data_IF_674708881019
#
_entry.id   IF_674708881019
#
_cell.length_a   1.000
_cell.length_b   1.000
_cell.length_c   1.000
_cell.angle_alpha   90.00
_cell.angle_beta   90.00
_cell.angle_gamma   90.00
#
_symmetry.space_group_name_H-M   'P 1'
#
loop_
_entity.id
_entity.type
_entity.pdbx_description
1 polymer ?
#
# COMPACT_ATOMS: atom_id res chain seq x y z
N UNK A 1 5.11 0.40 -17.87
CA UNK A 1 4.91 0.21 -16.41
C UNK A 1 3.22 0.47 -16.14
N UNK A 2 2.49 -0.59 -16.21
CA UNK A 2 1.25 -0.86 -15.82
C UNK A 2 0.59 0.77 -14.65
N UNK A 3 -0.45 0.71 -14.95
CA UNK A 3 -1.47 1.70 -13.90
C UNK A 3 -1.70 0.84 -12.53
N UNK A 4 -1.38 1.58 -11.39
CA UNK A 4 -1.90 1.15 -10.09
C UNK A 4 -3.39 0.41 -10.49
N UNK A 5 -3.80 -0.84 -10.50
CA UNK A 5 -5.26 -0.67 -10.47
C UNK A 5 -6.40 -0.38 -9.55
N UNK A 6 -7.47 -0.26 -9.27
CA UNK A 6 -8.21 0.11 -8.76
C UNK A 6 -8.96 -1.39 -7.59
N UNK A 7 -8.46 -2.25 -7.83
CA UNK A 7 -9.15 -3.20 -7.08
C UNK A 7 -8.20 -4.34 -7.12
N UNK A 8 -7.83 -5.11 -6.08
CA UNK A 8 -7.11 -6.14 -5.05
C UNK A 8 -6.98 -7.16 -6.01
N UNK A 9 -7.68 -7.85 -6.66
CA UNK A 9 -8.17 -8.93 -7.78
C UNK A 9 -7.63 -8.78 -9.09
N UNK A 10 -7.54 -7.25 -9.71
CA UNK A 10 -6.87 -7.30 -10.07
C UNK A 10 -5.19 -6.92 -10.69
N UNK A 11 -4.78 -6.94 -9.28
CA UNK A 11 -3.31 -7.03 -8.93
C UNK A 11 -2.78 -8.32 -8.91
N UNK A 12 -1.37 -8.21 -9.73
CA UNK A 12 -0.56 -9.56 -9.70
C UNK A 12 0.50 -8.92 -9.26
N UNK A 13 0.67 -10.22 -8.42
CA UNK A 13 2.11 -10.11 -7.36
C UNK A 13 3.30 -9.89 -8.55
N UNK A 14 4.25 -9.54 -7.90
CA UNK A 14 5.92 -9.14 -8.22
C UNK A 14 5.51 -8.31 -9.87
N UNK A 15 4.88 -7.67 -10.12
CA UNK A 15 4.56 -6.64 -10.99
C UNK A 15 4.93 -5.09 -10.93
N UNK A 16 5.60 -4.35 -11.41
CA UNK A 16 5.31 -3.02 -11.30
C UNK A 16 5.05 -2.25 -11.77
N UNK A 17 3.75 -1.25 -10.74
CA UNK A 17 2.89 -0.32 -11.14
C UNK A 17 3.43 1.23 -10.76
N UNK A 18 2.70 1.83 -11.85
CA UNK A 18 3.08 3.04 -11.40
C UNK A 18 1.30 4.02 -11.09
N UNK A 19 1.67 4.81 -9.98
CA UNK A 19 0.89 5.54 -9.38
C UNK A 19 0.45 6.72 -10.38
N UNK A 20 -0.40 7.54 -9.97
CA UNK A 20 -1.32 8.80 -10.69
C UNK A 20 0.13 9.56 -10.53
N UNK A 21 0.79 9.77 -9.53
CA UNK A 21 1.90 10.59 -8.99
C UNK A 21 3.21 9.81 -9.27
N UNK A 22 3.13 9.49 -10.65
CA UNK A 22 4.60 8.62 -10.71
C UNK A 22 5.60 8.01 -9.91
N UNK A 23 5.38 7.48 -8.58
CA UNK A 23 5.74 6.49 -7.38
C UNK A 23 5.75 5.46 -8.30
N UNK A 24 6.53 4.47 -8.21
CA UNK A 24 6.36 2.95 -8.27
C UNK A 24 6.18 1.90 -6.94
N UNK A 25 5.74 1.05 -7.29
CA UNK A 25 5.51 0.19 -6.20
C UNK A 25 4.78 -1.25 -6.46
N UNK A 26 5.13 -2.34 -6.19
CA UNK A 26 5.32 -3.50 -5.98
C UNK A 26 4.62 -4.64 -4.82
N UNK A 27 4.33 -5.28 -4.96
CA UNK A 27 3.23 -6.24 -4.27
C UNK A 27 3.44 -7.68 -4.10
N UNK A 28 4.02 -8.20 -3.08
CA UNK A 28 4.71 -9.74 -2.89
C UNK A 28 2.77 -10.35 -3.41
N UNK A 29 2.76 -11.51 -3.35
CA UNK A 29 2.27 -12.69 -3.23
C UNK A 29 0.94 -12.52 -1.73
N UNK A 30 1.65 -12.96 -0.87
CA UNK A 30 1.02 -12.35 0.23
C UNK A 30 0.01 -11.21 0.50
N UNK A 31 1.25 -10.11 0.54
CA UNK A 31 0.34 -8.75 -0.03
C UNK A 31 -1.17 -8.57 -0.60
N UNK A 32 -0.83 -8.95 -1.39
CA UNK A 32 -2.10 -9.22 -2.64
C UNK A 32 -3.36 -10.10 -1.90
N UNK A 33 -2.83 -11.20 -1.42
CA UNK A 33 -4.04 -12.06 -0.44
C UNK A 33 -4.57 -11.65 0.63
N UNK A 34 -3.64 -10.26 1.48
CA UNK A 34 -4.25 -9.67 2.80
C UNK A 34 -4.83 -8.76 2.18
N UNK A 35 -4.80 -7.71 0.97
CA UNK A 35 -5.47 -6.95 0.59
C UNK A 35 -7.18 -7.11 -0.42
N UNK A 36 -6.76 -8.68 -0.62
CA UNK A 36 -8.45 -9.20 -1.20
C UNK A 36 -9.14 -9.37 0.15
N UNK A 37 -8.38 -10.15 1.57
CA UNK A 37 -9.21 -10.46 2.44
C UNK A 37 -9.58 -9.07 3.42
N UNK A 38 -8.78 -8.00 3.35
CA UNK A 38 -8.98 -7.06 4.57
C UNK A 38 -8.99 -5.57 3.73
N UNK A 39 -8.91 -5.48 2.39
CA UNK A 39 -8.99 -4.01 2.21
C UNK A 39 -10.07 -4.60 0.69
N UNK A 40 -11.29 -4.80 1.22
CA UNK A 40 -12.50 -5.18 0.29
C UNK A 40 -13.14 -3.91 -0.53
N UNK A 41 -12.88 -2.72 0.13
CA UNK A 41 -13.08 -1.37 -0.59
C UNK A 41 -11.40 -0.68 -1.03
N UNK A 42 -10.71 -1.51 -1.51
CA UNK A 42 -9.33 -0.97 -2.11
C UNK A 42 -8.82 0.51 -1.82
N UNK A 43 -9.01 0.98 -0.27
CA UNK A 43 -8.93 1.81 0.47
C UNK A 43 -7.21 2.11 0.33
N UNK A 44 -6.69 0.69 0.80
CA UNK A 44 -4.92 0.93 0.49
C UNK A 44 -4.56 1.38 -0.44
N UNK A 45 -5.10 0.75 -1.75
CA UNK A 45 -4.69 0.79 -3.33
C UNK A 45 -5.33 2.86 -3.39
N UNK A 46 -5.83 3.32 -2.92
CA UNK A 46 -6.43 4.22 -2.96
C UNK A 46 -5.06 5.45 -2.37
N UNK A 47 -4.59 4.97 -0.81
CA UNK A 47 -4.10 5.48 -0.52
C UNK A 47 -2.74 5.21 -0.89
N UNK A 48 -2.29 4.43 -1.61
CA UNK A 48 -1.04 4.73 -2.66
C UNK A 48 -0.80 5.00 -3.48
N UNK A 49 -1.98 4.94 -3.95
CA UNK A 49 -1.97 5.75 -5.24
C UNK A 49 -1.59 7.77 -5.10
N UNK A 50 -2.35 8.12 -4.01
CA UNK A 50 -2.09 9.27 -3.23
C UNK A 50 -0.99 9.70 -3.01
N UNK A 51 -0.52 8.66 -2.54
CA UNK A 51 1.54 9.03 -1.89
C UNK A 51 1.32 9.37 -0.88
N UNK A 52 2.45 10.25 -0.62
CA UNK A 52 3.00 10.50 0.65
C UNK A 52 1.88 11.81 0.83
N UNK A 53 1.50 11.69 2.47
CA UNK A 53 0.79 12.92 3.26
C UNK A 53 1.34 13.06 4.63
N UNK A 54 0.88 14.13 5.12
CA UNK A 54 1.32 14.53 6.71
C UNK A 54 0.36 13.71 7.62
N UNK A 55 1.25 13.00 8.22
CA UNK A 55 0.70 12.15 9.42
C UNK A 55 -0.60 12.34 9.85
N UNK A 56 -1.00 13.47 9.94
CA UNK A 56 -2.71 13.72 10.63
C UNK A 56 -3.58 13.97 10.05
N UNK A 57 -5.17 13.54 10.04
CA UNK A 57 -6.13 14.13 9.02
C UNK A 57 -6.11 13.47 7.73
N UNK A 58 -4.90 12.49 7.50
CA UNK A 58 -5.19 12.33 5.80
C UNK A 58 -5.34 10.81 5.87
N UNK A 59 -5.51 10.40 4.01
CA UNK A 59 -5.15 8.95 4.05
C UNK A 59 -4.48 9.30 2.64
N UNK A 60 -3.19 8.12 2.69
CA UNK A 60 -2.04 8.40 1.96
C UNK A 60 -1.37 7.18 2.24
N UNK A 61 0.01 7.59 2.10
CA UNK A 61 1.20 6.92 2.67
C UNK A 61 1.98 7.75 4.03
N UNK A 62 2.54 7.44 5.09
CA UNK A 62 2.85 7.90 6.65
C UNK A 62 4.10 6.71 6.44
N UNK A 63 5.23 7.50 7.25
CA UNK A 63 6.48 6.85 7.77
C UNK A 63 5.70 5.71 8.50
N UNK A 64 6.27 4.47 7.88
CA UNK A 64 6.39 3.00 9.15
C UNK A 64 7.08 3.44 10.46
N UNK A 65 6.66 2.93 11.23
CA UNK A 65 7.64 2.82 12.72
C UNK A 65 7.72 0.87 13.13
N UNK A 66 7.76 0.32 11.70
CA UNK A 66 8.34 -0.76 12.00
C UNK A 66 9.62 -0.87 11.61
N UNK A 67 10.75 -1.42 12.14
CA UNK A 67 12.04 -1.51 11.99
C UNK A 67 12.11 -2.92 10.77
N UNK A 68 12.63 -1.54 9.72
CA UNK A 68 13.08 -2.43 7.96
C UNK A 68 11.82 -2.16 7.09
N UNK A 69 11.07 -1.06 7.44
CA UNK A 69 9.98 -0.46 6.79
C UNK A 69 10.17 1.10 6.64
N UNK A 70 9.48 1.56 5.53
CA UNK A 70 9.83 2.85 5.10
C UNK A 70 8.53 3.60 5.15
N UNK A 71 7.46 3.31 4.82
CA UNK A 71 6.43 3.80 4.53
C UNK A 71 5.05 2.55 4.91
N UNK A 72 3.98 3.37 5.42
CA UNK A 72 2.79 2.53 5.45
C UNK A 72 1.89 2.77 5.04
N UNK A 73 0.75 2.52 4.35
CA UNK A 73 -0.86 2.98 3.60
C UNK A 73 -1.58 3.38 5.18
N UNK A 74 -2.04 4.28 5.26
CA UNK A 74 -3.18 4.56 6.49
C UNK A 74 -4.52 5.38 5.78
N UNK A 75 -5.04 4.86 6.34
CA UNK A 75 -6.62 4.87 5.78
C UNK A 75 -7.49 4.81 7.44
N UNK A 76 -8.87 5.77 6.58
CA UNK A 76 -9.76 5.75 7.58
C UNK A 76 -10.83 5.24 7.70
N UNK A 77 -11.42 4.82 9.03
CA UNK A 77 -12.68 4.48 9.00
C UNK A 77 -13.01 2.94 9.06
N UNK A 78 -13.70 1.89 8.46
CA UNK A 78 -13.96 0.47 8.30
C UNK A 78 -12.88 0.04 7.41
N UNK A 79 -12.16 -0.61 7.86
CA UNK A 79 -11.22 -1.80 7.28
C UNK A 79 -9.54 -0.57 7.39
N UNK A 80 -9.84 0.55 7.96
CA UNK A 80 -8.90 1.42 8.40
C UNK A 80 -8.33 0.77 9.50
N UNK A 81 -8.45 -0.71 10.73
CA UNK A 81 -7.68 -0.88 11.66
C UNK A 81 -6.27 -1.91 10.65
N UNK A 82 -6.04 -1.83 10.16
CA UNK A 82 -5.18 -2.59 9.54
C UNK A 82 -4.13 -1.13 8.81
N UNK A 83 -2.73 -1.65 8.88
CA UNK A 83 -1.58 -1.11 8.40
C UNK A 83 -0.90 -1.91 7.62
N UNK A 84 -0.81 -1.87 5.97
CA UNK A 84 0.15 -2.48 5.21
C UNK A 84 1.38 -1.63 5.02
N UNK A 85 2.47 -2.25 5.29
CA UNK A 85 3.77 -2.00 5.55
C UNK A 85 4.97 -1.94 4.22
N UNK A 86 5.73 -1.23 3.94
CA UNK A 86 6.50 -1.46 2.77
C UNK A 86 7.95 -0.62 2.44
N UNK A 87 8.64 -0.99 2.14
CA UNK A 87 10.18 -0.53 1.76
C UNK A 87 10.45 -0.53 0.73
N UNK A 88 11.39 0.54 0.43
CA UNK A 88 11.68 0.88 -0.77
C UNK A 88 13.12 -0.01 -1.39
N UNK A 89 13.18 -1.04 -2.18
CA UNK A 89 14.03 -1.55 -3.46
C UNK A 89 14.45 -1.33 -4.29
N UNK A 90 15.47 -0.66 -4.68
CA UNK A 90 15.95 -0.47 -6.15
C UNK A 90 14.89 1.18 -6.34
N UNK A 91 14.35 2.15 -5.56
CA UNK A 91 13.58 2.80 -5.97
C UNK A 91 12.14 2.53 -6.03
N UNK A 92 11.91 1.06 -5.67
CA UNK A 92 10.16 0.51 -5.71
C UNK A 92 9.54 0.73 -4.34
N UNK A 93 8.44 1.55 -4.33
CA UNK A 93 7.85 0.83 -3.12
C UNK A 93 7.60 -0.43 -2.72
N UNK A 94 7.99 -1.66 -2.41
CA UNK A 94 7.62 -2.51 -2.11
C UNK A 94 6.80 -3.41 -1.09
N UNK A 95 5.49 -3.61 -0.96
CA UNK A 95 4.75 -4.25 0.23
C UNK A 95 4.56 -5.47 0.16
N UNK A 96 5.65 -6.07 1.16
CA UNK A 96 5.90 -7.80 1.21
C UNK A 96 4.69 -8.49 2.11
N UNK A 97 3.71 -8.09 2.84
CA UNK A 97 2.60 -8.50 3.20
C UNK A 97 3.21 -8.64 4.73
N UNK A 98 3.56 -7.16 5.00
CA UNK A 98 3.57 -7.11 6.63
C UNK A 98 2.60 -6.07 6.93
N UNK A 99 1.40 -6.55 7.42
CA UNK A 99 0.51 -6.26 8.25
C UNK A 99 0.00 -6.11 9.76
N UNK A 100 0.26 -4.75 10.62
CA UNK A 100 -0.35 -4.63 11.85
C UNK A 100 -1.74 -4.22 11.81
N UNK A 101 -2.46 -4.72 13.17
CA UNK A 101 -3.40 -3.69 13.71
C UNK A 101 -3.14 -2.37 14.49
N UNK A 102 -4.05 -1.67 14.25
CA UNK A 102 -3.86 -0.09 15.04
C UNK A 102 -5.76 0.35 15.78
#
# INVERSE_FOLDING_TARGET
>A
MEPLPQQWKDVQPNIVYQTTNALLVSFSAEQVKLGIKYDQSSKHLKAIDKGQVPQRGNIGLVPSQEEGYDLKSKVLGKGGDRRFHAKFIDGILHFPGLATEH
#
